data_IF_590852136264
#
_entry.id   IF_590852136264
#
_cell.length_a   1.000
_cell.length_b   1.000
_cell.length_c   1.000
_cell.angle_alpha   90.00
_cell.angle_beta   90.00
_cell.angle_gamma   90.00
#
_symmetry.space_group_name_H-M   'P 1'
#
loop_
_entity.id
_entity.type
_entity.pdbx_description
1 polymer ?
#
# COMPACT_ATOMS: atom_id res chain seq x y z
N UNK A 1 -10.29 -3.99 3.85
CA UNK A 1 -11.25 -3.20 3.01
C UNK A 1 -10.52 -1.79 1.93
N UNK A 2 -9.17 -0.87 2.64
CA UNK A 2 -8.67 -0.19 1.32
C UNK A 2 -7.41 -0.81 0.70
N UNK A 3 -6.95 -2.23 0.71
CA UNK A 3 -5.78 -2.31 0.59
C UNK A 3 -5.51 -2.59 -1.36
N UNK A 4 -6.76 -2.77 -2.15
CA UNK A 4 -6.59 -2.38 -3.36
C UNK A 4 -7.73 -1.58 -4.26
N UNK A 5 -7.90 -0.82 -3.63
CA UNK A 5 -8.66 0.33 -3.93
C UNK A 5 -8.44 1.42 -4.96
N UNK A 6 -6.89 0.85 -5.27
CA UNK A 6 -6.15 1.48 -6.66
C UNK A 6 -6.32 0.22 -7.53
N UNK A 7 -6.87 -0.73 -7.86
CA UNK A 7 -7.07 -1.73 -8.92
C UNK A 7 -8.11 -1.12 -9.63
N UNK A 8 -8.89 -0.62 -9.59
CA UNK A 8 -10.16 0.43 -10.27
C UNK A 8 -9.44 1.32 -11.40
N UNK A 9 -8.27 1.95 -10.72
CA UNK A 9 -7.68 3.37 -11.35
C UNK A 9 -6.72 2.64 -12.22
N UNK A 10 -6.18 1.36 -12.26
CA UNK A 10 -4.92 1.23 -12.48
C UNK A 10 -5.13 -0.33 -13.62
N UNK A 11 -6.58 -0.32 -14.28
CA UNK A 11 -6.96 -1.46 -14.90
C UNK A 11 -6.64 -1.24 -16.29
N UNK A 12 -5.53 -1.83 -16.47
CA UNK A 12 -5.22 -2.15 -18.39
C UNK A 12 -4.49 -3.28 -18.69
N UNK A 13 -5.29 -4.27 -20.12
CA UNK A 13 -5.02 -5.43 -20.43
C UNK A 13 -5.49 -6.29 -19.78
N UNK A 14 -6.14 -6.17 -18.27
CA UNK A 14 -6.53 -7.04 -17.51
C UNK A 14 -5.23 -7.22 -16.15
N UNK A 15 -4.64 -6.34 -16.31
CA UNK A 15 -3.51 -6.27 -15.27
C UNK A 15 -3.89 -5.14 -14.21
N UNK A 16 -3.08 -4.55 -13.43
CA UNK A 16 -3.03 -3.09 -12.35
C UNK A 16 -1.96 -3.11 -11.80
N UNK A 17 -1.18 -3.13 -13.11
CA UNK A 17 0.17 -2.52 -12.85
C UNK A 17 0.09 -1.11 -11.72
N UNK A 18 1.18 -1.11 -10.71
CA UNK A 18 1.39 -0.09 -9.88
C UNK A 18 -0.07 0.20 -8.97
N UNK A 19 -0.69 -0.46 -9.02
CA UNK A 19 -1.98 -0.13 -8.19
C UNK A 19 -1.71 0.62 -6.45
N UNK A 20 -0.92 -0.34 -6.25
CA UNK A 20 -0.39 0.21 -4.72
C UNK A 20 0.14 1.17 -4.46
N UNK A 21 0.67 2.27 -5.37
CA UNK A 21 0.96 3.39 -5.40
C UNK A 21 -0.11 4.45 -5.87
N UNK A 22 -1.03 4.39 -6.72
CA UNK A 22 -2.64 5.07 -6.53
C UNK A 22 -3.17 4.30 -5.21
N UNK A 23 -3.55 3.33 -4.76
CA UNK A 23 -4.39 3.38 -3.76
C UNK A 23 -3.70 4.01 -2.41
N UNK A 24 -2.22 3.74 -2.38
CA UNK A 24 -1.69 4.91 -1.91
C UNK A 24 -2.10 6.38 -1.28
N UNK A 25 -2.24 6.94 -2.38
CA UNK A 25 -2.65 8.23 -2.61
C UNK A 25 -4.59 8.10 -2.43
N UNK A 26 -4.79 7.33 -2.72
CA UNK A 26 -6.55 7.53 -2.38
C UNK A 26 -6.86 6.87 -1.24
N UNK A 27 -5.58 6.59 -0.24
CA UNK A 27 -5.99 6.30 0.88
C UNK A 27 -5.87 7.86 1.84
N UNK A 28 -5.18 8.12 1.20
CA UNK A 28 -4.39 9.70 1.78
C UNK A 28 -5.91 10.44 1.81
N UNK A 29 -6.32 10.36 0.31
CA UNK A 29 -7.33 11.30 0.11
C UNK A 29 -8.62 11.43 1.22
N UNK A 30 -8.67 10.05 1.05
CA UNK A 30 -10.08 9.50 2.01
C UNK A 30 -10.01 9.85 3.55
N UNK A 31 -8.79 8.99 4.34
CA UNK A 31 -8.38 9.17 5.59
C UNK A 31 -8.65 10.48 5.71
N UNK A 32 -8.05 12.00 5.18
CA UNK A 32 -7.71 13.17 5.29
C UNK A 32 -8.86 13.77 5.33
N UNK A 33 -9.85 13.38 3.99
CA UNK A 33 -11.77 13.73 4.15
C UNK A 33 -12.29 13.65 5.43
N UNK A 34 -11.87 12.68 5.93
CA UNK A 34 -12.34 11.61 7.16
C UNK A 34 -11.97 12.46 8.27
N UNK A 35 -11.15 13.27 8.20
CA UNK A 35 -10.42 14.07 9.53
C UNK A 35 -9.91 13.00 10.46
N UNK A 36 -9.32 12.12 9.68
CA UNK A 36 -8.34 11.07 10.62
C UNK A 36 -6.87 11.65 11.00
N UNK A 37 -6.49 11.65 12.26
CA UNK A 37 -5.00 11.80 12.91
C UNK A 37 -4.04 11.80 11.41
N UNK A 38 -3.47 12.31 11.28
CA UNK A 38 -2.27 12.84 10.29
C UNK A 38 -0.95 11.35 10.24
N UNK A 39 -0.56 10.92 12.08
CA UNK A 39 -0.59 9.53 12.21
C UNK A 39 -0.90 8.71 11.75
N UNK A 40 -2.16 8.00 11.91
CA UNK A 40 -2.91 7.12 11.15
C UNK A 40 -3.04 7.21 10.12
N UNK A 41 -3.08 8.36 8.66
CA UNK A 41 -3.03 8.59 7.32
C UNK A 41 -2.16 8.00 7.07
N UNK A 42 -0.54 8.53 7.78
CA UNK A 42 0.85 7.71 7.21
C UNK A 42 1.15 6.52 7.50
N UNK A 43 0.04 5.76 8.58
CA UNK A 43 0.10 4.42 9.12
C UNK A 43 -1.00 3.87 7.57
N UNK A 44 -1.80 4.10 7.30
CA UNK A 44 -2.88 3.39 6.42
C UNK A 44 -2.36 3.84 4.54
N UNK A 45 -1.35 5.15 4.94
CA UNK A 45 -0.13 4.70 3.59
C UNK A 45 0.65 3.32 3.77
N UNK A 46 1.22 3.23 4.55
CA UNK A 46 2.08 2.57 4.71
C UNK A 46 1.32 1.23 4.57
N UNK A 47 0.53 0.93 5.42
CA UNK A 47 -0.38 -0.47 4.81
C UNK A 47 -0.59 -0.93 3.79
N UNK A 48 -1.56 -0.01 2.67
CA UNK A 48 -1.75 0.04 1.65
C UNK A 48 -0.26 -0.20 0.05
N UNK A 49 0.59 0.39 0.57
CA UNK A 49 1.80 0.89 0.16
C UNK A 49 2.55 -0.61 -0.22
N UNK A 50 2.65 -1.31 1.29
CA UNK A 50 3.03 -2.66 0.89
C UNK A 50 1.98 -4.01 1.42
N UNK A 51 0.85 -3.71 1.07
CA UNK A 51 0.22 -4.80 1.44
C UNK A 51 0.27 -6.10 0.20
N UNK A 52 0.49 -6.00 -0.63
CA UNK A 52 1.39 -7.21 -1.48
C UNK A 52 2.43 -7.79 -1.52
N UNK A 53 3.05 -7.86 -0.21
CA UNK A 53 4.39 -8.13 0.52
C UNK A 53 4.49 -9.40 1.07
N UNK A 54 4.64 -10.60 0.73
CA UNK A 54 5.14 -11.74 1.24
C UNK A 54 5.78 -11.60 1.86
N UNK A 55 6.17 -11.82 3.44
CA UNK A 55 7.34 -12.06 4.03
C UNK A 55 7.33 -14.17 4.22
N UNK A 56 8.55 -14.64 4.26
CA UNK A 56 8.22 -16.41 4.33
C UNK A 56 9.96 -16.49 4.97
N UNK A 57 9.74 -17.78 5.76
CA UNK A 57 11.07 -18.72 5.98
C UNK A 57 12.20 -18.17 5.01
N UNK A 58 12.07 -18.23 3.82
CA UNK A 58 12.98 -18.26 2.94
C UNK A 58 13.89 -17.00 2.66
N UNK A 59 13.45 -15.89 3.14
CA UNK A 59 14.03 -14.79 3.44
C UNK A 59 15.29 -14.58 3.70
N UNK A 60 16.08 -13.95 3.27
CA UNK A 60 17.63 -14.07 4.09
C UNK A 60 17.64 -12.84 4.48
N UNK A 61 18.47 -12.76 5.66
CA UNK A 61 18.45 -11.67 6.63
C UNK A 61 19.37 -10.12 5.65
N UNK A 62 19.38 -10.19 4.64
CA UNK A 62 19.42 -8.81 3.91
C UNK A 62 18.75 -7.99 2.85
N UNK A 63 17.72 -9.50 2.60
CA UNK A 63 16.21 -9.13 2.11
C UNK A 63 15.50 -8.23 3.24
N UNK A 64 15.42 -9.48 4.79
CA UNK A 64 14.48 -8.56 5.76
C UNK A 64 14.79 -7.10 5.52
N UNK A 65 16.39 -6.73 6.07
CA UNK A 65 17.13 -5.36 6.16
C UNK A 65 16.77 -4.74 5.41
N UNK A 66 16.52 -4.67 3.96
CA UNK A 66 16.00 -4.03 3.09
C UNK A 66 14.41 -4.06 3.02
N UNK A 67 13.70 -4.68 3.35
CA UNK A 67 12.01 -4.29 3.46
C UNK A 67 11.84 -3.20 4.70
N UNK A 68 12.91 -3.56 5.65
CA UNK A 68 12.85 -2.83 6.79
C UNK A 68 13.09 -1.16 7.12
N UNK A 69 14.22 -0.98 6.25
CA UNK A 69 14.42 0.43 5.47
C UNK A 69 13.76 1.07 4.57
#
# INVERSE_FOLDING_TARGET
LLHDVGKASTLGDGHFIGHEVVGTEMVEAVLRRLHVPRVEVARGRLLVRHHMFAYGGEWTDAAVRRFIR
#
